data_IF_240611823343
#
_entry.id   IF_240611823343
#
_cell.length_a   1.000
_cell.length_b   1.000
_cell.length_c   1.000
_cell.angle_alpha   90.00
_cell.angle_beta   90.00
_cell.angle_gamma   90.00
#
_symmetry.space_group_name_H-M   'P 1'
#
loop_
_entity.id
_entity.type
_entity.pdbx_description
1 polymer ?
#
# COMPACT_ATOMS: atom_id res chain seq x y z
N UNK A 1 1.26 -11.39 6.35
CA UNK A 1 2.01 -12.09 6.10
C UNK A 1 2.27 -12.61 8.21
N UNK A 2 1.59 -13.89 8.49
CA UNK A 2 1.41 -14.40 9.77
C UNK A 2 1.60 -15.41 9.82
N UNK A 3 3.11 -16.17 10.17
CA UNK A 3 3.66 -17.49 10.41
C UNK A 3 2.79 -18.18 10.79
N UNK A 4 2.84 -19.15 9.95
CA UNK A 4 2.30 -20.48 10.26
C UNK A 4 3.26 -21.59 10.35
N UNK A 5 3.70 -22.07 11.54
CA UNK A 5 4.42 -22.90 11.06
C UNK A 5 4.26 -24.53 11.04
N UNK A 6 4.52 -25.30 10.20
CA UNK A 6 4.48 -26.29 9.71
C UNK A 6 4.95 -27.12 10.55
N UNK A 7 3.99 -27.49 11.62
CA UNK A 7 4.32 -28.67 12.10
C UNK A 7 4.13 -29.98 11.42
N UNK A 8 5.20 -30.70 11.23
CA UNK A 8 5.20 -32.14 10.85
C UNK A 8 4.45 -32.68 12.14
N UNK A 9 2.71 -32.95 11.81
CA UNK A 9 2.47 -34.29 12.44
C UNK A 9 2.60 -35.22 11.94
N UNK A 10 3.66 -36.15 12.37
CA UNK A 10 3.88 -37.27 12.26
C UNK A 10 3.29 -38.22 13.46
N UNK A 11 1.89 -38.49 13.16
CA UNK A 11 1.09 -39.38 13.60
C UNK A 11 0.14 -40.42 12.64
N UNK A 12 0.50 -41.56 13.22
CA UNK A 12 0.23 -42.68 12.56
C UNK A 12 -1.46 -42.83 12.61
N UNK A 13 -2.20 -43.15 11.90
CA UNK A 13 -4.23 -43.29 12.30
C UNK A 13 -4.13 -44.16 13.21
N UNK A 14 -4.97 -43.81 14.26
CA UNK A 14 -5.20 -44.69 15.34
C UNK A 14 -6.95 -45.16 14.64
N UNK A 15 -6.66 -46.46 14.28
CA UNK A 15 -7.97 -47.42 14.54
C UNK A 15 -8.64 -47.44 15.72
N UNK A 16 -9.50 -47.04 15.77
CA UNK A 16 -10.73 -47.28 16.86
C UNK A 16 -10.75 -49.16 17.58
N UNK A 17 -10.55 -49.06 18.49
CA UNK A 17 -10.43 -50.70 18.88
C UNK A 17 -11.94 -50.88 18.23
N UNK A 18 -11.97 -52.19 17.87
CA UNK A 18 -12.95 -53.04 17.15
C UNK A 18 -13.41 -52.13 15.91
N UNK A 19 -12.68 -51.61 14.86
CA UNK A 19 -12.66 -51.40 13.87
C UNK A 19 -13.90 -50.62 13.29
N UNK A 20 -14.63 -50.01 14.65
CA UNK A 20 -15.82 -48.90 14.01
C UNK A 20 -15.29 -47.54 13.55
N UNK A 21 -15.64 -46.93 12.68
CA UNK A 21 -14.95 -46.10 11.89
C UNK A 21 -15.40 -44.32 12.79
N UNK A 22 -14.17 -43.55 13.30
CA UNK A 22 -14.68 -42.53 13.53
C UNK A 22 -15.11 -41.22 12.63
N UNK A 23 -15.79 -41.11 12.58
CA UNK A 23 -16.71 -39.60 11.87
C UNK A 23 -16.74 -38.38 12.81
N UNK A 24 -16.44 -38.35 13.80
CA UNK A 24 -16.32 -37.60 14.78
C UNK A 24 -15.27 -36.66 14.89
N UNK A 25 -15.01 -35.15 14.74
CA UNK A 25 -14.09 -34.32 14.14
C UNK A 25 -13.36 -34.17 15.78
N UNK A 26 -14.50 -34.24 16.80
CA UNK A 26 -13.93 -34.02 18.28
C UNK A 26 -12.90 -34.90 18.97
N UNK A 27 -13.46 -36.14 18.55
CA UNK A 27 -12.51 -37.20 19.23
C UNK A 27 -11.27 -37.55 18.56
N UNK A 28 -11.28 -37.06 17.05
CA UNK A 28 -9.86 -36.69 16.31
C UNK A 28 -8.87 -36.05 16.51
N UNK A 29 -9.71 -34.63 16.77
CA UNK A 29 -8.95 -33.38 17.06
C UNK A 29 -8.73 -32.86 18.23
N UNK A 30 -9.20 -34.26 19.21
CA UNK A 30 -9.25 -33.52 20.75
C UNK A 30 -10.00 -32.49 21.41
N UNK A 31 -10.88 -32.15 20.69
CA UNK A 31 -11.14 -30.87 20.63
C UNK A 31 -12.78 -30.97 21.83
N UNK A 32 -12.75 -30.47 22.87
CA UNK A 32 -13.54 -29.84 24.54
C UNK A 32 -14.97 -28.83 23.95
N UNK A 33 -14.58 -28.33 22.78
CA UNK A 33 -15.65 -27.66 22.67
C UNK A 33 -17.19 -27.26 22.98
N UNK A 34 -17.87 -27.46 24.24
CA UNK A 34 -19.08 -27.95 24.29
C UNK A 34 -20.34 -26.91 22.56
N UNK A 35 -19.56 -25.44 22.88
CA UNK A 35 -20.53 -24.48 22.62
C UNK A 35 -20.38 -25.06 20.84
N UNK A 36 -19.81 -25.56 20.79
CA UNK A 36 -19.88 -26.23 18.77
C UNK A 36 -21.13 -27.18 18.54
N UNK A 37 -22.16 -26.89 17.70
CA UNK A 37 -23.00 -27.73 17.31
C UNK A 37 -23.02 -29.00 16.73
N UNK A 38 -21.82 -29.28 16.46
CA UNK A 38 -20.74 -30.29 15.70
C UNK A 38 -20.30 -31.01 17.01
N UNK A 39 -20.22 -30.82 18.39
CA UNK A 39 -19.60 -31.65 19.27
C UNK A 39 -20.60 -32.61 20.36
N UNK A 40 -20.10 -33.57 20.05
CA UNK A 40 -21.24 -34.92 20.67
C UNK A 40 -22.18 -35.67 19.68
N UNK A 41 -21.83 -34.79 18.71
CA UNK A 41 -23.19 -35.07 17.56
C UNK A 41 -22.59 -36.08 16.51
N UNK A 42 -23.60 -37.25 16.83
CA UNK A 42 -23.31 -38.85 16.27
C UNK A 42 -24.05 -38.94 15.11
N UNK A 43 -24.32 -38.41 14.61
CA UNK A 43 -25.35 -38.27 13.40
C UNK A 43 -24.79 -37.67 11.84
N UNK A 44 -24.30 -36.43 12.16
CA UNK A 44 -23.69 -35.50 10.99
C UNK A 44 -22.14 -35.58 11.50
N UNK A 45 -21.60 -35.13 10.29
CA UNK A 45 -20.25 -34.67 10.14
C UNK A 45 -19.93 -33.34 10.30
N UNK A 46 -18.91 -32.59 11.10
CA UNK A 46 -18.52 -31.32 11.53
C UNK A 46 -18.76 -30.42 9.95
N UNK A 47 -18.76 -30.85 8.64
CA UNK A 47 -18.79 -29.85 8.01
C UNK A 47 -20.27 -29.92 7.27
N UNK A 48 -20.94 -30.96 7.74
CA UNK A 48 -22.58 -30.63 7.56
C UNK A 48 -23.55 -29.97 8.49
N UNK A 49 -23.31 -29.89 9.66
CA UNK A 49 -23.89 -29.60 10.95
C UNK A 49 -23.86 -28.17 10.42
N UNK A 50 -25.04 -27.39 10.81
CA UNK A 50 -25.68 -26.04 10.76
C UNK A 50 -25.35 -25.29 11.77
N UNK A 51 -24.44 -23.87 11.59
CA UNK A 51 -23.91 -23.31 13.22
C UNK A 51 -22.23 -23.55 13.50
N UNK A 52 -21.45 -23.32 12.08
CA UNK A 52 -20.37 -23.83 11.92
C UNK A 52 -19.33 -23.28 12.43
N UNK A 53 -18.76 -23.92 13.76
CA UNK A 53 -17.39 -23.56 14.78
C UNK A 53 -16.40 -24.32 14.05
N UNK A 54 -15.36 -24.12 14.08
CA UNK A 54 -14.18 -25.33 14.60
C UNK A 54 -12.72 -24.35 15.35
N UNK A 55 -12.57 -24.84 15.78
CA UNK A 55 -11.75 -24.55 17.20
C UNK A 55 -12.48 -22.85 17.86
N UNK A 56 -11.50 -22.14 17.89
CA UNK A 56 -12.10 -20.89 18.70
C UNK A 56 -12.80 -20.02 17.36
N UNK A 57 -12.72 -20.14 15.71
CA UNK A 57 -13.71 -19.38 14.75
C UNK A 57 -14.59 -19.94 14.39
N UNK A 58 -15.67 -18.96 14.09
CA UNK A 58 -16.91 -18.77 13.92
C UNK A 58 -16.88 -18.41 12.41
N UNK A 59 -17.82 -19.82 11.63
CA UNK A 59 -17.57 -18.95 9.89
C UNK A 59 -19.25 -18.97 9.91
N UNK A 60 -19.59 -17.80 9.04
CA UNK A 60 -20.51 -17.37 8.78
C UNK A 60 -21.44 -18.31 7.22
N UNK A 61 -20.66 -18.77 6.53
CA UNK A 61 -20.93 -19.48 5.32
C UNK A 61 -19.85 -20.52 5.36
N UNK A 62 -20.61 -21.91 4.67
CA UNK A 62 -20.48 -23.12 4.64
C UNK A 62 -18.75 -22.83 3.46
N UNK A 63 -19.06 -22.19 2.78
CA UNK A 63 -17.73 -22.06 1.39
C UNK A 63 -16.72 -21.53 2.26
N UNK A 64 -16.77 -20.91 3.20
CA UNK A 64 -15.70 -19.76 3.79
C UNK A 64 -15.18 -21.21 5.06
N UNK A 65 -16.08 -21.67 5.35
CA UNK A 65 -15.23 -22.89 6.35
C UNK A 65 -14.58 -23.69 5.47
N UNK A 66 -15.02 -24.02 4.67
CA UNK A 66 -14.48 -25.31 3.44
C UNK A 66 -13.28 -24.59 3.06
N UNK A 67 -13.18 -23.21 2.45
CA UNK A 67 -11.97 -22.88 2.18
C UNK A 67 -10.83 -22.45 3.28
N UNK A 68 -11.33 -22.11 4.07
CA UNK A 68 -9.98 -21.29 5.01
C UNK A 68 -10.16 -22.52 6.33
N UNK A 69 -10.87 -23.64 6.57
CA UNK A 69 -10.63 -24.47 7.46
C UNK A 69 -10.33 -25.66 6.95
N UNK A 70 -11.64 -26.35 6.64
CA UNK A 70 -11.50 -28.07 6.28
C UNK A 70 -10.62 -28.38 5.30
N UNK A 71 -10.27 -27.49 4.16
CA UNK A 71 -9.65 -28.30 3.12
C UNK A 71 -7.87 -28.13 3.40
N UNK A 72 -7.79 -27.36 4.93
CA UNK A 72 -6.70 -27.84 5.81
C UNK A 72 -6.22 -28.47 7.11
N UNK A 73 -8.05 -29.37 7.28
CA UNK A 73 -8.05 -29.69 8.36
C UNK A 73 -7.86 -31.41 8.41
N UNK A 74 -6.87 -32.11 9.11
CA UNK A 74 -6.47 -33.12 8.91
C UNK A 74 -7.62 -34.07 9.08
N UNK A 75 -8.48 -33.86 9.91
CA UNK A 75 -9.68 -35.11 10.34
C UNK A 75 -10.21 -34.64 8.14
N UNK A 76 -10.36 -33.92 7.96
CA UNK A 76 -11.53 -33.86 7.05
C UNK A 76 -10.34 -34.15 5.85
N UNK A 77 -9.17 -33.87 5.81
CA UNK A 77 -8.44 -34.85 4.63
C UNK A 77 -8.19 -36.70 4.48
N UNK A 78 -8.48 -36.85 5.69
CA UNK A 78 -8.45 -38.36 6.41
C UNK A 78 -9.76 -39.01 5.66
N UNK A 79 -10.94 -38.03 5.79
CA UNK A 79 -11.91 -38.40 4.85
C UNK A 79 -11.88 -38.68 3.77
N UNK A 80 -11.76 -37.36 2.88
CA UNK A 80 -11.38 -37.20 1.65
C UNK A 80 -10.03 -38.53 0.86
N UNK A 81 -9.23 -38.90 1.24
CA UNK A 81 -8.57 -40.48 0.95
C UNK A 81 -9.93 -41.70 1.18
N UNK A 82 -10.74 -41.65 2.24
CA UNK A 82 -11.32 -42.92 2.52
C UNK A 82 -12.42 -42.74 0.96
N UNK A 83 -12.73 -41.69 0.70
CA UNK A 83 -13.96 -42.23 -0.34
C UNK A 83 -13.57 -42.66 -1.80
N UNK A 84 -12.36 -42.42 -1.59
CA UNK A 84 -11.85 -42.86 -3.10
C UNK A 84 -12.07 -44.16 -3.49
N UNK A 85 -12.88 -44.89 -3.32
CA UNK A 85 -13.48 -46.15 -4.00
C UNK A 85 -14.98 -46.37 -3.55
N UNK A 86 -15.79 -45.33 -2.99
CA UNK A 86 -17.48 -45.23 -3.18
C UNK A 86 -17.65 -43.58 -3.78
N UNK A 87 -18.23 -43.83 -5.13
CA UNK A 87 -18.42 -42.90 -5.75
C UNK A 87 -17.75 -41.97 -6.13
N UNK A 88 -16.33 -41.71 -7.28
CA UNK A 88 -15.70 -41.49 -8.10
C UNK A 88 -16.28 -39.96 -8.65
N UNK A 89 -17.71 -39.95 -8.24
CA UNK A 89 -17.98 -38.75 -9.14
C UNK A 89 -17.99 -37.67 -8.27
N UNK A 90 -18.48 -38.09 -6.57
CA UNK A 90 -18.55 -37.52 -5.38
C UNK A 90 -17.48 -36.43 -4.74
N UNK A 91 -16.14 -37.01 -5.22
CA UNK A 91 -14.98 -36.64 -4.73
C UNK A 91 -14.37 -35.86 -5.99
N UNK A 92 -14.93 -36.51 -7.19
CA UNK A 92 -14.35 -35.01 -8.32
C UNK A 92 -15.33 -34.20 -8.63
N UNK A 93 -16.43 -34.51 -7.93
CA UNK A 93 -17.22 -32.82 -8.03
C UNK A 93 -16.65 -32.07 -6.46
N UNK A 94 -16.48 -32.84 -5.70
CA UNK A 94 -15.74 -31.99 -4.30
C UNK A 94 -14.74 -31.23 -4.46
N UNK A 95 -13.48 -32.00 -5.25
CA UNK A 95 -12.22 -31.26 -5.57
C UNK A 95 -12.40 -30.17 -6.85
N UNK A 96 -13.59 -30.34 -7.94
CA UNK A 96 -13.91 -29.40 -8.86
C UNK A 96 -14.19 -28.46 -8.42
N UNK A 97 -14.74 -28.58 -7.18
CA UNK A 97 -15.45 -27.30 -6.33
C UNK A 97 -14.90 -26.52 -5.04
N UNK A 98 -13.75 -27.22 -4.60
CA UNK A 98 -12.75 -26.98 -3.91
C UNK A 98 -11.92 -25.81 -4.59
N UNK A 99 -11.57 -26.41 -5.75
CA UNK A 99 -10.93 -25.67 -6.71
C UNK A 99 -11.30 -24.18 -6.92
N UNK A 100 -12.60 -24.52 -7.33
CA UNK A 100 -13.56 -23.27 -7.99
C UNK A 100 -14.02 -22.37 -7.47
N UNK A 101 -14.30 -22.82 -5.78
CA UNK A 101 -13.94 -21.92 -4.97
C UNK A 101 -12.79 -21.30 -4.31
N UNK A 102 -11.69 -21.75 -4.73
CA UNK A 102 -10.48 -21.30 -4.06
C UNK A 102 -10.14 -20.23 -5.61
N UNK A 103 -10.60 -20.30 -6.67
CA UNK A 103 -10.43 -19.57 -7.70
C UNK A 103 -11.25 -18.23 -7.91
N UNK A 104 -12.66 -19.25 -7.70
CA UNK A 104 -13.74 -17.50 -7.46
C UNK A 104 -12.77 -16.45 -5.84
N UNK A 105 -12.37 -16.87 -5.30
CA UNK A 105 -12.13 -15.93 -3.95
C UNK A 105 -10.85 -15.40 -4.83
N UNK A 106 -9.85 -16.17 -5.32
CA UNK A 106 -9.13 -15.72 -5.77
C UNK A 106 -9.17 -14.36 -6.76
N UNK A 107 -9.93 -14.66 -7.66
CA UNK A 107 -10.67 -13.88 -9.08
C UNK A 107 -11.06 -12.42 -7.82
N UNK A 108 -11.90 -12.55 -6.76
CA UNK A 108 -12.73 -11.61 -6.69
C UNK A 108 -11.47 -10.74 -5.52
N UNK A 109 -10.57 -11.30 -5.17
CA UNK A 109 -9.45 -10.44 -4.06
C UNK A 109 -8.80 -9.60 -5.25
N UNK A 110 -8.71 -9.89 -6.45
CA UNK A 110 -8.08 -9.61 -7.85
C UNK A 110 -8.57 -8.41 -8.37
N UNK A 111 -10.01 -8.86 -8.53
CA UNK A 111 -10.88 -7.69 -8.93
C UNK A 111 -10.92 -6.22 -8.34
N UNK A 112 -11.30 -7.02 -6.73
CA UNK A 112 -10.94 -5.51 -5.92
C UNK A 112 -9.80 -4.76 -6.14
N UNK A 113 -8.62 -5.55 -6.38
CA UNK A 113 -6.84 -4.58 -6.39
C UNK A 113 -6.70 -4.14 -7.88
N UNK A 114 -7.58 -4.79 -8.88
CA UNK A 114 -7.53 -4.23 -10.17
C UNK A 114 -8.51 -2.84 -10.10
N UNK A 115 -9.66 -3.01 -8.46
CA UNK A 115 -10.48 -1.71 -9.19
C UNK A 115 -10.21 -0.57 -8.35
N UNK A 116 -9.45 -0.89 -7.34
CA UNK A 116 -8.48 -0.17 -6.59
C UNK A 116 -7.32 0.58 -7.67
N UNK A 117 -6.43 -0.09 -8.03
CA UNK A 117 -5.71 0.18 -8.95
C UNK A 117 -6.50 1.37 -9.78
N UNK A 118 -7.26 0.90 -11.00
CA UNK A 118 -8.25 2.04 -11.79
C UNK A 118 -8.50 3.24 -11.05
N UNK A 119 -8.58 3.04 -9.97
CA UNK A 119 -9.40 4.78 -8.84
C UNK A 119 -8.04 5.12 -9.17
N UNK A 120 -7.19 4.45 -8.41
CA UNK A 120 -5.76 5.46 -8.26
C UNK A 120 -5.30 5.99 -9.56
N UNK A 121 -4.86 4.99 -10.26
CA UNK A 121 -5.02 5.81 -11.85
C UNK A 121 -5.90 6.94 -12.26
N UNK A 122 -7.04 6.97 -12.20
CA UNK A 122 -8.41 7.77 -12.57
C UNK A 122 -7.36 9.07 -11.62
N UNK A 123 -7.83 8.92 -10.72
CA UNK A 123 -7.50 10.35 -9.21
C UNK A 123 -6.00 10.88 -10.20
N UNK A 124 -4.97 10.19 -10.07
CA UNK A 124 -3.83 10.78 -11.31
C UNK A 124 -3.85 11.66 -12.24
N UNK A 125 -4.78 10.64 -12.91
CA UNK A 125 -5.31 11.51 -14.25
C UNK A 125 -6.16 12.99 -13.99
N UNK A 126 -6.99 12.53 -13.19
CA UNK A 126 -8.04 14.07 -12.93
C UNK A 126 -7.17 15.13 -12.36
N UNK A 127 -5.55 14.35 -11.35
CA UNK A 127 -5.21 15.69 -10.90
C UNK A 127 -4.43 16.41 -12.05
N UNK A 128 -3.42 15.48 -12.74
CA UNK A 128 -2.77 15.83 -14.12
C UNK A 128 -3.76 16.88 -14.91
N UNK A 129 -4.63 16.41 -15.07
CA UNK A 129 -5.99 17.41 -16.07
C UNK A 129 -6.51 18.71 -15.42
N UNK A 130 -6.39 18.92 -14.14
CA UNK A 130 -6.48 19.97 -12.69
C UNK A 130 -5.48 21.00 -12.93
N UNK A 131 -4.04 20.67 -12.84
CA UNK A 131 -2.84 21.04 -12.93
C UNK A 131 -2.75 21.38 -14.05
N UNK A 132 -2.78 20.73 -15.62
CA UNK A 132 -2.90 21.48 -16.69
C UNK A 132 -3.83 22.70 -17.02
N UNK A 133 -4.95 22.58 -16.55
CA UNK A 133 -6.38 23.75 -16.51
C UNK A 133 -5.43 24.74 -15.86
N UNK A 134 -4.80 24.70 -14.56
CA UNK A 134 -4.65 25.55 -13.81
C UNK A 134 -3.14 26.44 -14.28
N UNK A 135 -1.91 25.62 -15.15
CA UNK A 135 -0.93 26.09 -15.32
C UNK A 135 -1.26 27.01 -16.83
N UNK A 136 -2.17 26.59 -18.02
CA UNK A 136 -2.46 26.45 -19.30
C UNK A 136 -2.90 28.10 -19.24
N UNK A 137 -3.80 28.98 -17.60
CA UNK A 137 -4.11 30.11 -17.50
C UNK A 137 -3.33 30.90 -16.44
N UNK A 138 -2.11 30.60 -17.06
CA UNK A 138 -1.07 31.37 -15.94
C UNK A 138 0.24 31.98 -16.91
N UNK A 139 0.07 33.60 -17.62
CA UNK A 139 0.93 34.10 -17.99
C UNK A 139 2.49 33.70 -17.98
N UNK A 140 2.71 34.06 -16.76
CA UNK A 140 3.81 34.58 -15.69
C UNK A 140 4.94 32.84 -15.32
N UNK A 141 5.80 33.25 -15.94
CA UNK A 141 6.77 32.06 -15.37
C UNK A 141 7.08 31.84 -13.49
N UNK A 142 7.17 33.02 -12.90
CA UNK A 142 6.93 32.78 -11.58
C UNK A 142 5.46 32.50 -11.02
N UNK A 143 4.55 32.68 -11.67
CA UNK A 143 2.94 32.25 -11.22
C UNK A 143 3.01 30.57 -11.72
N UNK A 144 3.54 30.47 -12.83
CA UNK A 144 3.63 28.99 -13.07
C UNK A 144 4.35 27.76 -12.20
N UNK A 145 5.52 28.32 -11.77
CA UNK A 145 6.21 27.38 -10.54
C UNK A 145 5.80 28.05 -9.36
N UNK A 146 5.24 28.71 -8.79
CA UNK A 146 4.40 28.49 -7.58
C UNK A 146 3.56 27.76 -7.99
N UNK A 147 2.80 27.66 -8.61
CA UNK A 147 1.85 26.49 -9.31
C UNK A 147 2.14 25.52 -8.99
N UNK A 148 3.08 24.86 -9.80
CA UNK A 148 4.13 23.69 -10.12
C UNK A 148 4.37 23.38 -8.40
N UNK A 149 4.92 24.32 -7.62
CA UNK A 149 4.95 24.12 -6.31
C UNK A 149 4.02 23.65 -5.30
N UNK A 150 3.09 24.42 -5.36
CA UNK A 150 1.85 23.99 -4.53
C UNK A 150 1.22 22.82 -4.82
N UNK A 151 0.98 22.90 -6.27
CA UNK A 151 0.54 21.36 -6.55
C UNK A 151 1.36 20.17 -5.82
N UNK A 152 2.74 20.04 -6.00
CA UNK A 152 3.76 19.40 -5.68
C UNK A 152 3.46 18.93 -3.65
N UNK A 153 3.37 19.70 -3.11
CA UNK A 153 3.41 19.91 -1.77
C UNK A 153 2.14 19.84 -1.10
N UNK A 154 1.01 20.15 -1.95
CA UNK A 154 -0.75 20.06 -1.55
C UNK A 154 -0.84 18.82 -1.04
N UNK A 155 -1.87 18.95 -0.13
CA UNK A 155 -2.45 17.17 0.19
C UNK A 155 -3.16 16.76 -0.73
N UNK A 156 -3.78 17.61 -1.17
CA UNK A 156 -4.88 17.26 -2.60
C UNK A 156 -3.97 17.24 -3.64
N UNK A 157 -2.20 17.45 -3.96
CA UNK A 157 -2.08 17.06 -5.23
C UNK A 157 -0.78 15.62 -4.66
N UNK A 158 0.39 16.27 -5.26
CA UNK A 158 1.41 15.38 -4.83
C UNK A 158 1.45 15.20 -2.90
N UNK A 159 1.10 16.29 -2.30
CA UNK A 159 1.56 15.89 -0.70
C UNK A 159 3.21 15.73 0.13
N UNK A 160 3.90 15.97 -1.26
CA UNK A 160 5.35 16.47 -0.13
C UNK A 160 5.04 17.24 0.42
N UNK A 161 6.14 17.34 1.40
CA UNK A 161 6.82 18.06 2.58
C UNK A 161 7.52 19.46 1.55
N UNK A 162 8.32 19.49 1.15
CA UNK A 162 8.82 20.55 0.44
C UNK A 162 9.00 19.86 -0.71
N UNK A 163 8.91 20.98 -1.34
CA UNK A 163 8.82 21.21 -2.86
C UNK A 163 10.39 22.38 -3.12
N UNK A 164 11.22 22.34 -4.27
CA UNK A 164 12.31 23.01 -4.81
C UNK A 164 12.62 22.89 -6.01
N UNK A 165 12.36 24.49 -6.47
CA UNK A 165 12.34 24.78 -8.08
C UNK A 165 13.63 25.12 -8.41
N UNK A 166 14.90 24.18 -9.59
CA UNK A 166 16.30 24.95 -9.78
C UNK A 166 15.80 25.23 -11.19
N UNK A 167 15.82 26.35 -11.32
CA UNK A 167 15.54 26.86 -13.69
C UNK A 167 17.00 26.81 -13.83
N UNK A 168 17.43 26.55 -15.28
CA UNK A 168 18.45 27.04 -16.03
C UNK A 168 18.84 28.15 -15.98
N UNK A 169 20.23 28.58 -15.88
CA UNK A 169 20.42 30.24 -16.16
C UNK A 169 20.97 30.20 -17.32
N UNK A 170 21.60 31.97 -17.55
CA UNK A 170 22.43 32.23 -19.11
C UNK A 170 23.10 30.89 -19.14
N UNK A 171 23.99 30.68 -18.16
CA UNK A 171 24.86 29.94 -18.24
C UNK A 171 24.00 27.99 -18.54
N UNK A 172 24.68 28.08 -19.52
CA UNK A 172 23.79 26.76 -20.69
C UNK A 172 24.13 25.34 -19.65
N UNK A 173 25.07 24.82 -18.38
CA UNK A 173 25.47 24.45 -18.12
C UNK A 173 24.90 24.20 -16.53
N UNK A 174 24.52 25.06 -15.88
CA UNK A 174 23.96 25.02 -14.76
C UNK A 174 22.32 25.39 -14.18
N UNK A 175 21.79 24.90 -13.23
CA UNK A 175 20.32 25.08 -13.10
C UNK A 175 21.01 25.71 -11.41
N UNK A 176 20.12 26.83 -11.28
CA UNK A 176 20.29 28.04 -10.35
C UNK A 176 19.29 27.60 -9.36
N UNK A 177 18.73 27.50 -7.86
CA UNK A 177 17.94 27.62 -7.36
C UNK A 177 17.24 28.90 -7.22
N UNK A 178 15.68 29.20 -7.83
CA UNK A 178 15.14 30.43 -7.16
C UNK A 178 13.71 29.69 -6.51
N UNK A 179 12.91 29.45 -6.39
CA UNK A 179 11.95 29.02 -5.02
C UNK A 179 12.19 27.49 -4.68
N UNK A 180 10.83 27.76 -3.14
CA UNK A 180 11.05 27.03 -2.88
C UNK A 180 9.73 26.95 -1.56
N UNK A 181 8.67 26.29 -1.79
CA UNK A 181 7.51 26.15 -0.74
C UNK A 181 7.67 24.38 0.40
N UNK A 182 7.33 24.74 1.22
CA UNK A 182 7.08 23.96 2.62
C UNK A 182 7.74 24.21 3.73
N UNK A 183 7.55 23.74 5.15
CA UNK A 183 7.97 24.18 6.86
C UNK A 183 9.76 24.02 6.25
N UNK A 184 10.52 25.08 6.54
CA UNK A 184 11.58 25.58 7.31
C UNK A 184 12.58 24.76 7.99
N UNK A 185 11.44 24.04 8.93
CA UNK A 185 11.80 23.15 10.18
C UNK A 185 10.58 22.49 10.72
N UNK A 186 10.99 21.61 11.62
CA UNK A 186 9.60 20.63 12.00
C UNK A 186 8.46 21.39 12.79
N UNK A 187 9.32 22.82 13.76
CA UNK A 187 8.48 23.73 14.89
C UNK A 187 7.28 24.10 13.72
N UNK A 188 7.36 24.99 12.48
CA UNK A 188 6.91 25.58 11.48
C UNK A 188 6.27 24.28 10.43
N UNK A 189 6.54 23.18 10.69
CA UNK A 189 5.57 21.79 9.62
C UNK A 189 4.35 22.15 11.23
N UNK A 190 4.84 21.71 11.99
CA UNK A 190 3.75 21.35 13.37
C UNK A 190 2.52 23.07 13.29
N UNK A 191 3.12 24.00 13.24
CA UNK A 191 2.31 25.21 12.95
C UNK A 191 1.49 25.40 12.19
N UNK A 192 2.29 24.59 10.69
CA UNK A 192 1.79 25.21 9.36
C UNK A 192 0.28 24.17 9.77
N UNK A 193 -0.13 23.00 10.42
CA UNK A 193 -0.70 21.78 10.39
C UNK A 193 -1.85 22.30 11.73
N UNK A 194 -1.35 23.16 12.72
CA UNK A 194 -2.49 23.26 13.50
C UNK A 194 -3.83 24.40 12.88
N UNK A 195 -2.51 24.93 11.62
CA UNK A 195 -4.14 26.16 11.16
C UNK A 195 -4.43 25.39 9.84
N UNK A 196 -3.89 24.55 9.28
CA UNK A 196 -4.56 23.69 8.14
C UNK A 196 -5.76 22.60 8.10
N UNK A 197 -5.47 22.36 9.00
CA UNK A 197 -6.33 21.65 10.24
C UNK A 197 -8.06 22.16 10.51
N UNK A 198 -7.93 23.67 10.23
CA UNK A 198 -9.47 24.62 10.25
C UNK A 198 -9.97 24.94 8.83
N UNK A 199 -9.25 24.91 7.88
CA UNK A 199 -9.62 24.65 6.14
C UNK A 199 -9.32 23.72 5.22
N UNK A 200 -10.15 22.46 5.69
CA UNK A 200 -9.42 20.79 5.05
C UNK A 200 -10.10 20.52 3.74
N UNK A 201 -11.13 21.94 3.35
CA UNK A 201 -11.64 21.30 2.04
C UNK A 201 -10.68 22.20 1.02
N UNK A 202 -10.23 23.04 1.15
CA UNK A 202 -9.51 23.66 -0.05
C UNK A 202 -9.26 23.06 -1.48
N UNK A 203 -10.10 23.26 -2.28
CA UNK A 203 -9.55 22.85 -4.25
C UNK A 203 -8.51 23.20 -4.27
N UNK A 204 -7.18 22.54 -5.38
CA UNK A 204 -6.06 23.19 -5.51
C UNK A 204 -6.18 24.25 -6.19
N UNK A 205 -7.06 24.55 -6.74
CA UNK A 205 -6.95 25.95 -7.62
C UNK A 205 -7.50 27.11 -6.43
N UNK A 206 -7.98 26.86 -5.40
CA UNK A 206 -7.90 27.85 -4.13
C UNK A 206 -6.48 28.19 -3.61
N UNK A 207 -6.23 26.61 -3.35
CA UNK A 207 -4.54 26.91 -3.03
C UNK A 207 -3.67 27.44 -3.81
N UNK A 208 -3.59 26.98 -5.53
CA UNK A 208 -2.84 28.11 -5.89
C UNK A 208 -2.49 29.81 -6.36
N UNK A 209 -3.96 29.89 -6.25
CA UNK A 209 -4.30 31.47 -6.27
C UNK A 209 -3.89 31.85 -4.79
N UNK A 210 -4.11 31.23 -3.93
CA UNK A 210 -3.50 31.91 -2.35
C UNK A 210 -2.11 31.70 -2.61
N UNK A 211 -1.58 30.97 -3.02
CA UNK A 211 0.26 30.51 -3.45
C UNK A 211 0.32 32.25 -3.74
N UNK A 212 -0.17 32.49 -4.84
CA UNK A 212 0.52 33.91 -6.25
C UNK A 212 0.58 35.08 -5.31
N UNK A 213 -0.44 35.09 -4.38
CA UNK A 213 -1.04 36.29 -3.49
C UNK A 213 -0.10 36.20 -2.20
N UNK A 214 0.72 35.19 -1.91
CA UNK A 214 1.63 35.37 -0.42
C UNK A 214 2.87 36.04 -0.55
N UNK A 215 3.04 36.73 -0.95
CA UNK A 215 4.57 38.06 -1.39
C UNK A 215 5.78 36.93 -0.20
N UNK A 216 5.24 36.63 1.05
CA UNK A 216 6.33 36.05 1.80
C UNK A 216 6.75 34.83 0.84
N UNK A 217 5.81 34.10 0.70
CA UNK A 217 6.54 32.63 0.08
C UNK A 217 7.50 32.87 -0.77
N UNK A 218 7.55 33.86 -1.76
CA UNK A 218 8.45 34.61 -2.52
C UNK A 218 10.03 35.28 -1.70
N UNK A 219 10.31 35.03 -0.51
CA UNK A 219 11.05 35.19 0.25
C UNK A 219 11.33 34.55 1.62
N UNK A 220 10.78 33.24 1.56
CA UNK A 220 10.35 32.47 2.42
C UNK A 220 11.98 32.10 3.44
N UNK A 221 12.38 31.66 4.34
CA UNK A 221 13.98 30.96 4.71
C UNK A 221 14.47 30.34 3.70
N UNK A 222 13.65 29.37 3.28
CA UNK A 222 13.70 28.01 2.30
C UNK A 222 14.13 28.43 0.72
N UNK A 223 13.30 29.77 0.66
CA UNK A 223 13.48 29.80 -1.07
C UNK A 223 15.28 30.84 -0.89
N UNK A 224 15.03 31.55 0.35
CA UNK A 224 16.52 32.06 0.20
C UNK A 224 17.99 30.78 0.41
N UNK A 225 17.47 30.25 1.46
CA UNK A 225 18.45 28.78 0.95
C UNK A 225 18.68 28.64 -0.36
N UNK A 226 17.84 27.71 -1.15
CA UNK A 226 17.70 27.18 -2.25
C UNK A 226 18.27 28.13 -3.68
N UNK A 227 18.13 29.37 -3.20
CA UNK A 227 18.73 30.50 -4.05
C UNK A 227 20.73 30.83 -4.33
N UNK A 228 21.39 30.07 -3.21
CA UNK A 228 22.26 30.27 -2.84
C UNK A 228 23.12 28.75 -3.41
N UNK A 229 22.22 28.35 -4.04
CA UNK A 229 22.41 26.66 -4.77
C UNK A 229 22.48 26.95 -6.22
N UNK A 230 23.96 26.23 -6.71
CA UNK A 230 23.27 25.29 -8.16
C UNK A 230 23.83 24.23 -8.32
N UNK A 231 23.38 23.69 -9.50
CA UNK A 231 23.27 22.17 -9.89
C UNK A 231 24.16 22.36 -11.17
N UNK A 232 25.51 21.82 -11.58
CA UNK A 232 26.46 20.86 -12.20
C UNK A 232 25.45 20.15 -13.13
N UNK A 233 25.39 20.75 -14.70
CA UNK A 233 24.68 19.67 -15.64
C UNK A 233 25.86 18.80 -16.29
N UNK A 234 27.24 19.57 -15.98
CA UNK A 234 28.34 18.95 -16.93
C UNK A 234 28.94 17.84 -15.66
N UNK A 235 28.95 17.49 -14.61
CA UNK A 235 28.79 16.56 -13.62
C UNK A 235 28.69 15.18 -14.35
N UNK A 236 29.50 14.48 -14.35
CA UNK A 236 29.43 13.00 -15.25
C UNK A 236 29.02 11.96 -14.10
N UNK A 237 29.27 12.45 -12.42
CA UNK A 237 28.63 11.52 -11.89
C UNK A 237 27.28 12.13 -11.37
N UNK A 238 26.89 13.44 -11.61
CA UNK A 238 25.66 13.81 -10.99
C UNK A 238 24.45 13.06 -11.11
N UNK A 239 23.85 12.58 -10.42
CA UNK A 239 22.67 12.15 -10.33
C UNK A 239 21.25 12.69 -10.58
N UNK A 240 21.37 14.00 -10.14
CA UNK A 240 20.24 15.00 -10.58
C UNK A 240 20.37 15.41 -11.75
N UNK A 241 21.12 15.10 -12.60
CA UNK A 241 21.67 15.84 -14.38
C UNK A 241 21.08 14.58 -14.65
N UNK A 242 21.61 13.80 -14.49
CA UNK A 242 21.70 12.05 -15.09
C UNK A 242 20.00 11.65 -15.21
N UNK A 243 19.60 11.77 -13.94
CA UNK A 243 17.79 11.92 -13.56
C UNK A 243 16.47 12.81 -14.71
N UNK A 244 17.24 13.70 -14.38
CA UNK A 244 16.66 15.29 -15.47
C UNK A 244 16.72 14.47 -16.65
N UNK A 245 17.86 14.01 -17.55
CA UNK A 245 17.87 13.72 -18.84
C UNK A 245 16.63 12.21 -19.22
N UNK A 246 17.19 11.47 -18.65
CA UNK A 246 16.32 10.27 -18.16
C UNK A 246 14.73 10.23 -18.18
N UNK A 247 14.40 11.42 -17.41
CA UNK A 247 13.15 11.55 -16.96
C UNK A 247 12.34 10.58 -16.12
N UNK A 248 13.12 10.70 -14.98
CA UNK A 248 12.87 9.16 -13.80
C UNK A 248 13.53 10.13 -12.33
N UNK A 249 12.47 9.38 -11.31
CA UNK A 249 12.40 9.43 -10.27
C UNK A 249 14.09 9.49 -9.66
N UNK A 250 14.63 10.32 -8.70
CA UNK A 250 16.31 9.81 -8.54
C UNK A 250 15.60 9.70 -6.50
N UNK A 251 16.55 9.15 -6.01
CA UNK A 251 15.92 8.78 -4.15
C UNK A 251 17.64 10.03 -3.85
N UNK A 252 17.50 10.53 -2.73
CA UNK A 252 18.50 10.76 -1.72
C UNK A 252 19.64 9.88 -1.65
N UNK A 253 18.92 8.34 -1.82
CA UNK A 253 20.45 7.44 -1.69
C UNK A 253 21.14 7.32 -3.01
N UNK A 254 20.82 7.42 -3.99
CA UNK A 254 21.42 7.59 -5.05
C UNK A 254 22.11 9.03 -5.58
N UNK A 255 22.19 10.01 -4.92
CA UNK A 255 22.84 11.27 -5.00
C UNK A 255 23.69 10.74 -4.23
N UNK A 256 25.17 11.25 -5.00
CA UNK A 256 26.51 10.23 -4.44
C UNK A 256 27.58 11.39 -4.74
N UNK A 257 27.54 12.20 -5.94
CA UNK A 257 28.27 12.97 -6.33
C UNK A 257 28.91 13.78 -5.21
N UNK A 258 29.61 14.91 -5.62
CA UNK A 258 30.16 15.76 -4.38
C UNK A 258 29.06 16.87 -4.46
N UNK A 259 28.75 17.57 -5.86
CA UNK A 259 28.30 18.08 -5.77
C UNK A 259 26.23 17.93 -5.49
N UNK A 260 26.04 16.70 -5.60
CA UNK A 260 24.94 16.31 -5.21
C UNK A 260 24.23 16.16 -3.59
N UNK A 261 25.57 15.39 -2.69
CA UNK A 261 25.79 15.95 -1.50
C UNK A 261 25.89 17.08 -1.06
N UNK A 262 26.45 18.02 -1.67
CA UNK A 262 26.25 19.55 -0.80
C UNK A 262 24.42 19.65 -0.97
N UNK A 263 24.16 19.60 -2.20
CA UNK A 263 22.46 19.55 -2.77
C UNK A 263 21.89 18.97 -1.30
N UNK A 264 21.93 17.82 -0.98
CA UNK A 264 21.08 16.91 -0.30
C UNK A 264 21.35 17.36 1.37
N UNK A 265 22.31 17.60 2.12
CA UNK A 265 22.81 18.28 3.16
C UNK A 265 22.32 19.81 3.28
N UNK A 266 22.38 20.46 2.16
CA UNK A 266 22.18 22.08 2.01
C UNK A 266 20.38 22.34 2.38
N UNK A 267 19.69 21.19 1.62
CA UNK A 267 18.37 21.28 1.60
C UNK A 267 17.51 20.61 2.65
N UNK A 268 18.46 19.78 3.31
CA UNK A 268 17.89 18.90 4.53
C UNK A 268 17.26 17.39 4.14
N UNK A 269 17.69 17.32 2.74
CA UNK A 269 16.67 15.93 1.67
C UNK A 269 17.60 14.95 2.40
N UNK A 270 18.33 14.83 3.53
CA UNK A 270 19.25 13.53 4.18
C UNK A 270 18.15 12.68 4.57
N UNK A 271 17.92 11.57 4.69
CA UNK A 271 17.03 10.33 4.84
C UNK A 271 17.24 10.05 6.27
N UNK A 272 16.90 10.57 7.19
CA UNK A 272 16.90 9.86 8.07
C UNK A 272 16.62 8.64 8.04
N UNK A 273 17.44 7.53 8.83
CA UNK A 273 16.61 5.96 8.62
C UNK A 273 16.15 5.80 9.56
N UNK A 274 14.58 6.27 9.25
CA UNK A 274 13.77 5.33 9.62
C UNK A 274 12.59 4.79 8.53
N UNK A 275 13.54 3.41 8.16
CA UNK A 275 12.10 2.00 8.74
C UNK A 275 11.18 2.48 9.76
N UNK A 276 10.23 3.59 9.36
CA UNK A 276 8.86 2.96 10.33
C UNK A 276 7.58 3.18 9.69
N UNK A 277 7.49 1.55 9.03
CA UNK A 277 6.05 0.84 9.42
C UNK A 277 4.60 2.05 9.67
N UNK A 278 4.49 1.97 8.85
CA UNK A 278 2.68 2.50 9.21
C UNK A 278 1.61 1.83 7.51
#
# INVERSE_FOLDING_TARGET
MSDFEDKELDTAIPAGDGGEIINRCWEYLSCENADCPAYEQEESPCWEVTGHRCGDRVFARLEEKLIQCCFKCPFFKQLKERVKGRRWADITLLETLEDALIRSSKYSTKVEDLYMEVIRRSKLMNLLGEVSKIIARLDKEEDIILAILTVTTAREGLGFNRAFAFLRGEEYNLLRGKYALGPSSPEEAESIWKILDKDSDASLEKLVSKGQKLHYLRNSPLTKITRRYAISLDDPEGMIASGMNEVRFVTGRELRSAGDREIVSALGLDQDDRDEIA
#
